data_IF_932133165025
#
_entry.id   IF_932133165025
#
_cell.length_a   1.000
_cell.length_b   1.000
_cell.length_c   1.000
_cell.angle_alpha   90.00
_cell.angle_beta   90.00
_cell.angle_gamma   90.00
#
_symmetry.space_group_name_H-M   'P 1'
#
loop_
_entity.id
_entity.type
_entity.pdbx_description
1 polymer ?
#
# COMPACT_ATOMS: atom_id res chain seq x y z
N UNK A 1 -19.67 11.72 2.01
CA UNK A 1 -20.42 12.35 0.93
C UNK A 1 -20.13 12.03 -0.38
N UNK A 2 -19.19 12.07 -1.07
CA UNK A 2 -18.70 12.00 -2.33
C UNK A 2 -18.62 10.20 -2.32
N UNK A 3 -18.28 9.51 -1.10
CA UNK A 3 -18.18 8.41 -1.12
C UNK A 3 -19.48 7.45 -1.29
N UNK A 4 -20.32 7.84 -0.30
CA UNK A 4 -21.97 7.45 -0.38
C UNK A 4 -22.28 7.73 -1.57
N UNK A 5 -22.34 9.11 -2.59
CA UNK A 5 -22.72 9.53 -3.65
C UNK A 5 -22.21 8.25 -4.84
N UNK A 6 -20.51 7.64 -4.52
CA UNK A 6 -19.61 6.95 -5.80
C UNK A 6 -19.41 8.30 -5.96
N UNK A 7 -19.24 9.54 -6.25
CA UNK A 7 -18.33 10.63 -7.01
C UNK A 7 -16.96 10.03 -6.51
N UNK A 8 -16.01 9.84 -6.98
CA UNK A 8 -14.52 9.93 -7.24
C UNK A 8 -13.68 10.61 -7.79
N UNK A 9 -14.62 11.36 -8.92
CA UNK A 9 -14.08 11.94 -9.60
C UNK A 9 -14.01 13.53 -8.96
N UNK A 10 -15.15 14.07 -8.22
CA UNK A 10 -15.31 15.11 -7.00
C UNK A 10 -14.24 14.46 -5.90
N UNK A 11 -13.85 13.61 -5.56
CA UNK A 11 -13.27 13.22 -4.64
C UNK A 11 -11.97 13.50 -4.89
N UNK A 12 -10.88 12.77 -6.03
CA UNK A 12 -9.95 13.38 -6.49
C UNK A 12 -9.62 14.82 -6.44
N UNK A 13 -10.76 15.68 -6.81
CA UNK A 13 -10.42 17.36 -6.87
C UNK A 13 -10.57 17.73 -5.39
N UNK A 14 -11.46 17.24 -4.31
CA UNK A 14 -11.03 17.44 -2.98
C UNK A 14 -9.81 17.00 -2.33
N UNK A 15 -9.52 16.33 -2.79
CA UNK A 15 -7.73 15.88 -2.33
C UNK A 15 -6.93 15.91 -3.14
N UNK A 16 -6.83 16.57 -3.99
CA UNK A 16 -5.81 17.84 -4.88
C UNK A 16 -5.76 19.18 -4.00
N UNK A 17 -7.23 19.29 -3.33
CA UNK A 17 -7.36 20.69 -2.74
C UNK A 17 -6.31 20.49 -1.61
N UNK A 18 -6.62 19.34 -1.13
CA UNK A 18 -6.14 19.18 0.22
C UNK A 18 -4.67 18.64 0.61
N UNK A 19 -4.10 18.74 -0.77
CA UNK A 19 -2.67 18.26 -1.23
C UNK A 19 -1.98 19.98 -1.01
N UNK A 20 -2.76 21.22 -1.70
CA UNK A 20 -2.35 22.06 -2.06
C UNK A 20 -2.19 22.83 -0.28
N UNK A 21 -3.12 22.83 0.78
CA UNK A 21 -3.14 22.78 2.11
C UNK A 21 -1.63 22.26 2.62
N UNK A 22 -1.99 21.10 2.55
CA UNK A 22 -0.38 20.73 3.21
C UNK A 22 0.43 21.19 2.36
N UNK A 23 1.25 21.68 1.43
CA UNK A 23 1.96 21.99 0.98
C UNK A 23 2.39 23.34 1.82
N UNK A 24 1.87 24.19 2.08
CA UNK A 24 1.83 25.45 3.32
C UNK A 24 1.89 24.57 5.06
N UNK A 25 1.65 23.68 4.65
CA UNK A 25 1.36 23.20 6.63
C UNK A 25 2.72 22.91 7.21
N UNK A 26 2.78 23.76 8.32
CA UNK A 26 4.02 23.23 9.33
C UNK A 26 3.94 22.69 9.96
N UNK A 27 2.88 21.91 10.62
CA UNK A 27 2.55 20.72 11.28
C UNK A 27 2.95 19.74 10.27
N UNK A 28 2.35 19.41 8.78
CA UNK A 28 2.90 18.53 7.98
C UNK A 28 4.58 18.15 7.95
N UNK A 29 5.47 19.62 7.67
CA UNK A 29 6.55 19.34 7.52
C UNK A 29 6.83 19.45 9.04
N UNK A 30 6.91 19.27 9.79
CA UNK A 30 6.99 19.32 11.19
C UNK A 30 7.23 17.03 11.09
N UNK A 31 5.63 16.94 11.02
CA UNK A 31 5.56 15.84 10.73
C UNK A 31 6.34 14.63 10.06
N UNK A 32 6.32 15.43 8.89
CA UNK A 32 7.68 14.54 8.05
C UNK A 32 9.18 14.68 8.41
N UNK A 33 9.77 15.75 8.96
CA UNK A 33 11.21 15.62 9.56
C UNK A 33 11.14 14.71 10.64
N UNK A 34 9.79 14.57 11.50
CA UNK A 34 10.17 13.96 12.70
C UNK A 34 9.89 12.21 12.25
N UNK A 35 9.32 12.27 11.09
CA UNK A 35 9.60 10.84 10.38
C UNK A 35 10.77 10.49 9.77
N UNK A 36 10.93 11.49 9.21
CA UNK A 36 12.91 10.57 8.71
C UNK A 36 13.98 10.35 9.69
N UNK A 37 14.01 11.42 10.61
CA UNK A 37 14.60 10.97 11.80
C UNK A 37 14.34 9.75 12.45
N UNK A 38 12.84 9.56 12.69
CA UNK A 38 12.70 8.10 13.27
C UNK A 38 13.18 6.64 12.50
N UNK A 39 13.43 6.98 10.97
CA UNK A 39 14.09 5.83 10.27
C UNK A 39 15.17 5.85 10.20
N UNK A 40 15.95 7.47 10.38
CA UNK A 40 17.15 7.09 10.28
C UNK A 40 17.60 6.56 11.85
N UNK A 41 16.47 6.86 12.42
CA UNK A 41 17.33 6.42 13.65
C UNK A 41 17.18 4.76 14.32
N UNK A 42 15.87 4.24 13.45
CA UNK A 42 15.71 2.78 13.11
C UNK A 42 17.00 2.35 12.61
N UNK A 43 17.23 2.72 11.41
CA UNK A 43 18.18 2.23 10.84
C UNK A 43 19.72 2.16 11.52
N UNK A 44 19.65 3.17 12.13
CA UNK A 44 21.42 3.23 13.31
C UNK A 44 21.25 2.05 14.10
N UNK A 45 19.93 1.35 14.90
CA UNK A 45 20.07 0.62 16.02
C UNK A 45 19.63 -0.78 15.10
N UNK A 46 19.59 -0.86 14.01
CA UNK A 46 19.84 -1.85 13.07
C UNK A 46 21.05 -2.65 13.20
N UNK A 47 21.77 -1.10 12.17
CA UNK A 47 22.80 -1.61 12.26
C UNK A 47 24.03 -1.89 13.49
N UNK A 48 23.68 -0.97 14.45
CA UNK A 48 24.16 -1.46 15.45
C UNK A 48 23.83 -2.78 16.28
N UNK A 49 22.58 -3.04 16.35
CA UNK A 49 22.25 -4.65 16.64
C UNK A 49 23.10 -5.77 15.76
N UNK A 50 23.19 -5.84 14.47
CA UNK A 50 23.58 -6.74 13.31
C UNK A 50 25.57 -6.62 13.67
N UNK A 51 26.42 -5.42 13.85
CA UNK A 51 27.45 -5.66 14.45
C UNK A 51 27.47 -6.34 15.39
N UNK A 52 26.94 -6.18 16.72
CA UNK A 52 26.88 -7.07 17.81
C UNK A 52 26.63 -8.29 17.73
N UNK A 53 25.76 -8.68 16.69
CA UNK A 53 25.15 -10.14 16.34
C UNK A 53 26.38 -10.97 15.65
N UNK A 54 27.15 -10.21 14.67
CA UNK A 54 28.43 -10.94 14.39
C UNK A 54 28.02 -11.02 12.84
N UNK A 55 26.90 -10.72 12.44
CA UNK A 55 26.08 -10.99 11.14
C UNK A 55 26.84 -10.18 10.06
N UNK A 56 27.33 -10.46 9.27
CA UNK A 56 27.81 -9.55 7.34
C UNK A 56 26.79 -9.22 6.62
N UNK A 57 26.44 -8.11 7.18
CA UNK A 57 25.34 -7.08 6.47
C UNK A 57 26.07 -6.06 4.99
N UNK A 58 27.03 -6.44 5.36
CA UNK A 58 28.34 -5.81 3.96
C UNK A 58 27.38 -6.38 2.57
N UNK A 59 26.77 -7.60 2.60
CA UNK A 59 26.18 -7.84 1.61
C UNK A 59 24.44 -7.39 1.57
N UNK A 60 24.01 -7.33 2.59
CA UNK A 60 22.46 -6.90 2.56
C UNK A 60 22.31 -5.39 3.19
N UNK A 61 21.59 -4.72 2.43
CA UNK A 61 20.78 -3.43 2.10
C UNK A 61 19.48 -3.12 2.88
N UNK A 62 19.61 -3.14 3.62
CA UNK A 62 18.27 -2.74 4.35
C UNK A 62 17.56 -1.47 3.64
N UNK A 63 16.17 -1.21 3.21
CA UNK A 63 14.87 -0.01 2.93
C UNK A 63 14.00 -0.30 3.74
N UNK A 64 13.79 0.90 3.87
CA UNK A 64 12.08 1.02 4.23
C UNK A 64 11.22 1.57 3.94
N UNK A 65 10.13 1.29 4.32
CA UNK A 65 8.50 1.40 3.61
C UNK A 65 7.49 2.30 4.47
N UNK A 66 7.16 3.40 4.83
CA UNK A 66 6.02 3.92 5.11
C UNK A 66 5.12 3.05 5.26
N UNK A 67 3.83 3.34 6.42
CA UNK A 67 2.47 2.73 6.28
C UNK A 67 1.45 3.88 6.84
N UNK A 68 0.38 3.62 6.05
CA UNK A 68 -0.84 4.41 6.81
C UNK A 68 -1.94 3.46 7.60
N UNK A 69 -2.52 3.24 8.29
CA UNK A 69 -3.28 2.50 8.56
C UNK A 69 -4.68 2.61 7.77
N UNK A 70 -5.06 1.72 7.39
CA UNK A 70 -6.75 1.78 6.55
C UNK A 70 -7.84 2.10 7.26
N UNK A 71 -7.81 0.99 8.91
CA UNK A 71 -9.03 1.30 9.86
C UNK A 71 -9.24 3.35 10.22
N UNK A 72 -8.27 3.83 9.98
CA UNK A 72 -8.36 5.22 10.68
C UNK A 72 -9.94 5.86 9.94
N UNK A 73 -9.67 7.30 10.25
CA UNK A 73 -10.64 8.50 9.85
C UNK A 73 -10.04 8.42 8.46
N UNK A 74 -10.80 8.78 6.97
CA UNK A 74 -10.17 9.13 5.60
C UNK A 74 -9.07 10.10 6.01
N UNK A 75 -9.61 11.22 6.50
CA UNK A 75 -8.48 12.52 6.49
C UNK A 75 -7.36 12.48 6.90
N UNK A 76 -7.50 11.58 8.09
CA UNK A 76 -6.43 10.77 9.05
C UNK A 76 -5.25 9.98 7.84
N UNK A 77 -5.89 9.14 7.37
CA UNK A 77 -5.45 8.13 6.56
C UNK A 77 -4.21 8.95 5.78
N UNK A 78 -5.08 9.98 4.92
CA UNK A 78 -4.01 11.13 3.87
C UNK A 78 -3.31 11.87 4.39
N UNK A 79 -3.37 12.32 5.07
CA UNK A 79 -2.58 12.95 6.29
C UNK A 79 -0.90 12.42 6.49
N UNK A 80 -1.23 10.99 6.92
CA UNK A 80 -0.35 9.96 6.70
C UNK A 80 0.30 9.77 5.77
N UNK A 81 -0.41 9.13 4.41
CA UNK A 81 -0.11 8.90 3.09
C UNK A 81 1.10 10.14 3.09
N UNK A 82 0.62 11.54 2.71
CA UNK A 82 0.98 12.54 2.24
C UNK A 82 2.23 12.90 2.87
N UNK A 83 2.30 12.45 3.91
CA UNK A 83 3.75 12.69 4.87
C UNK A 83 4.50 11.52 4.49
N UNK A 84 4.46 10.47 4.66
CA UNK A 84 5.16 9.43 4.15
C UNK A 84 5.36 10.07 2.92
N UNK A 85 4.76 9.97 1.39
CA UNK A 85 5.35 10.31 0.17
C UNK A 85 6.34 11.57 0.47
N UNK A 86 6.14 12.44 1.03
CA UNK A 86 7.00 13.69 1.41
C UNK A 86 8.37 13.12 1.53
N UNK A 87 8.32 12.48 3.07
CA UNK A 87 9.58 11.89 3.69
C UNK A 87 10.15 10.84 2.54
N UNK A 88 9.76 9.83 1.88
CA UNK A 88 10.44 9.15 0.68
C UNK A 88 10.59 10.43 -0.27
N UNK A 89 10.44 11.05 -0.81
CA UNK A 89 10.90 11.90 -1.68
C UNK A 89 11.63 12.96 -1.01
N UNK A 90 11.93 13.61 0.08
CA UNK A 90 13.04 14.17 1.02
C UNK A 90 14.26 13.03 1.34
N UNK A 91 14.32 11.98 1.15
CA UNK A 91 15.21 10.89 1.57
C UNK A 91 15.99 10.72 1.13
N UNK A 92 17.04 11.65 1.42
CA UNK A 92 18.37 11.71 0.62
C UNK A 92 19.57 10.69 0.63
N UNK A 93 19.27 10.02 1.68
CA UNK A 93 20.05 8.71 1.97
C UNK A 93 19.25 7.42 1.68
N UNK A 94 17.88 7.71 0.82
CA UNK A 94 17.00 6.40 0.18
C UNK A 94 17.33 5.77 1.15
N UNK A 95 17.04 5.62 2.33
CA UNK A 95 16.66 4.79 3.33
C UNK A 95 15.02 4.45 3.41
N UNK A 96 14.15 5.59 2.51
CA UNK A 96 12.89 5.48 2.61
C UNK A 96 12.66 5.64 1.62
N UNK A 97 11.89 4.25 1.00
CA UNK A 97 11.84 4.46 -0.59
C UNK A 97 10.27 3.96 -0.94
N UNK A 98 9.38 3.91 -0.28
CA UNK A 98 8.05 3.44 -0.50
C UNK A 98 6.95 3.39 0.59
N UNK A 99 5.98 3.67 0.15
CA UNK A 99 4.86 3.82 0.82
C UNK A 99 3.87 2.25 0.18
N UNK A 100 3.01 2.15 2.13
CA UNK A 100 2.47 0.86 1.95
C UNK A 100 0.68 1.15 2.79
N UNK A 101 -0.53 0.55 2.58
CA UNK A 101 -1.26 1.04 3.50
C UNK A 101 -1.52 -0.30 4.13
N UNK A 102 -1.40 -0.50 5.29
CA UNK A 102 -1.74 -1.75 6.09
C UNK A 102 -2.98 -1.93 6.83
N UNK A 103 -3.37 -2.82 8.24
CA UNK A 103 -4.37 -3.20 8.58
C UNK A 103 -5.51 -3.95 8.04
N UNK A 104 -6.67 -4.23 8.85
CA UNK A 104 -6.72 -5.46 8.05
C UNK A 104 -8.16 -5.33 7.04
N UNK A 105 -8.11 -5.77 6.16
CA UNK A 105 -8.81 -5.55 5.03
C UNK A 105 -10.15 -5.81 4.67
N UNK A 106 -10.42 -6.67 6.01
CA UNK A 106 -12.04 -6.74 5.75
C UNK A 106 -12.75 -6.13 6.88
N UNK A 107 -11.69 -4.79 7.42
CA UNK A 107 -12.39 -4.09 8.67
C UNK A 107 -13.35 -3.35 7.92
N UNK A 108 -14.51 -3.10 8.86
CA UNK A 108 -15.48 -1.96 8.33
C UNK A 108 -15.01 -0.74 7.53
N UNK A 109 -14.27 0.28 8.27
CA UNK A 109 -13.75 1.01 7.70
C UNK A 109 -13.01 1.41 6.10
N UNK A 110 -12.30 0.27 6.14
CA UNK A 110 -11.33 -0.91 4.86
C UNK A 110 -12.18 -0.80 4.05
N UNK A 111 -13.48 -1.58 4.16
CA UNK A 111 -14.15 -1.78 3.38
C UNK A 111 -14.84 -0.80 2.90
N UNK A 112 -15.68 0.16 3.52
CA UNK A 112 -16.44 1.29 3.39
C UNK A 112 -15.67 2.23 2.23
N UNK A 113 -14.02 2.64 2.77
CA UNK A 113 -13.19 3.15 2.17
C UNK A 113 -11.99 3.10 1.26
N UNK A 114 -12.67 1.73 0.94
CA UNK A 114 -11.42 0.66 -0.10
C UNK A 114 -11.24 1.76 -1.16
N UNK A 115 -12.03 2.44 -2.13
CA UNK A 115 -11.74 2.83 -3.50
C UNK A 115 -11.39 4.26 -3.21
N UNK A 116 -12.04 4.60 -2.04
CA UNK A 116 -11.51 6.18 -1.70
C UNK A 116 -10.09 6.39 -1.45
N UNK A 117 -9.14 5.09 -0.76
CA UNK A 117 -8.11 5.08 -0.26
C UNK A 117 -7.45 5.09 -1.74
N UNK A 118 -7.74 3.79 -2.76
CA UNK A 118 -7.43 4.22 -4.04
C UNK A 118 -6.65 5.58 -4.93
N UNK A 119 -8.40 6.42 -4.60
CA UNK A 119 -7.93 7.56 -4.89
C UNK A 119 -6.87 7.98 -4.01
N UNK A 120 -6.84 8.29 -3.34
CA UNK A 120 -6.13 8.84 -2.53
C UNK A 120 -4.88 8.62 -2.88
N UNK A 121 -3.69 7.57 -3.62
CA UNK A 121 -2.88 6.91 -4.04
C UNK A 121 -2.68 7.56 -5.37
N UNK A 122 -3.91 7.44 -5.97
CA UNK A 122 -3.74 8.13 -7.56
C UNK A 122 -3.27 9.48 -7.18
N UNK A 123 -3.87 10.86 -6.37
CA UNK A 123 -3.26 11.49 -6.36
C UNK A 123 -2.00 11.87 -6.21
N UNK A 124 -1.36 11.14 -5.29
CA UNK A 124 -0.50 10.82 -4.50
C UNK A 124 1.04 10.46 -5.65
N UNK A 125 0.23 9.54 -6.35
CA UNK A 125 1.17 9.04 -7.93
C UNK A 125 1.51 10.62 -8.59
N UNK A 126 0.53 11.31 -8.80
CA UNK A 126 1.04 12.08 -10.02
C UNK A 126 1.71 13.35 -9.18
N UNK A 127 1.47 13.61 -7.65
CA UNK A 127 2.10 14.67 -7.06
C UNK A 127 3.32 14.15 -6.51
N UNK A 128 3.62 12.87 -6.59
CA UNK A 128 4.90 12.20 -6.17
C UNK A 128 5.92 11.06 -7.06
N UNK A 129 5.40 11.63 -8.01
CA UNK A 129 6.21 10.41 -9.28
C UNK A 129 7.57 9.68 -8.78
N UNK A 130 8.04 9.94 -8.27
CA UNK A 130 9.72 8.94 -8.04
C UNK A 130 9.10 7.74 -6.74
N UNK A 131 7.98 8.55 -5.78
CA UNK A 131 7.95 7.56 -4.43
C UNK A 131 6.57 6.04 -4.97
N UNK A 132 7.61 4.88 -4.84
CA UNK A 132 6.82 3.84 -4.73
C UNK A 132 5.76 3.11 -4.00
N UNK A 133 5.00 2.42 -4.49
CA UNK A 133 3.97 1.60 -3.49
C UNK A 133 3.82 0.31 -3.51
N UNK A 134 3.82 -0.14 -2.04
CA UNK A 134 3.77 -2.03 -2.45
C UNK A 134 2.43 -1.85 -1.51
N UNK A 135 0.72 -2.02 -2.17
CA UNK A 135 -0.40 -1.94 -1.73
C UNK A 135 -0.75 -3.50 -0.94
N UNK A 136 -0.69 -3.65 0.36
CA UNK A 136 -1.76 -5.17 0.74
C UNK A 136 -3.11 -4.96 -0.20
N UNK A 137 -3.62 -5.82 -0.84
CA UNK A 137 -4.34 -5.83 -1.91
C UNK A 137 -5.11 -7.16 -1.98
N UNK A 138 -6.27 -7.67 -1.75
CA UNK A 138 -6.79 -9.47 -1.52
C UNK A 138 -6.38 -10.04 -0.72
N UNK A 139 -5.89 -9.41 0.30
CA UNK A 139 -5.76 -10.13 1.17
C UNK A 139 -7.44 -11.00 2.33
N UNK A 140 -8.18 -11.13 1.20
CA UNK A 140 -9.34 -11.61 1.34
C UNK A 140 -9.54 -13.25 0.53
N UNK A 141 -10.97 -13.84 1.05
CA UNK A 141 -11.45 -15.46 1.06
C UNK A 141 -12.31 -15.28 0.98
N UNK A 142 -13.71 -16.40 0.43
CA UNK A 142 -14.88 -16.44 1.15
C UNK A 142 -15.23 -16.67 2.17
N UNK A 143 -16.12 -15.93 2.66
CA UNK A 143 -16.62 -16.44 4.11
C UNK A 143 -15.99 -15.25 5.12
N UNK A 144 -14.93 -14.89 4.31
CA UNK A 144 -14.67 -13.44 5.58
C UNK A 144 -15.25 -12.42 5.10
N UNK A 145 -15.48 -12.38 3.78
CA UNK A 145 -16.34 -10.84 3.01
C UNK A 145 -17.55 -11.58 2.09
N UNK A 146 -18.41 -10.42 2.10
CA UNK A 146 -19.49 -11.04 0.57
C UNK A 146 -18.58 -11.26 -0.64
N UNK A 147 -19.16 -12.04 -1.51
CA UNK A 147 -18.57 -12.24 -2.96
C UNK A 147 -18.57 -11.28 -3.68
N UNK A 148 -19.17 -10.29 -3.71
CA UNK A 148 -18.71 -9.10 -4.06
C UNK A 148 -17.78 -7.94 -4.12
N UNK A 149 -17.41 -8.54 -3.14
CA UNK A 149 -16.34 -7.46 -1.88
C UNK A 149 -15.17 -7.91 -2.68
N UNK A 150 -15.21 -9.68 -3.30
CA UNK A 150 -13.49 -10.32 -3.81
C UNK A 150 -13.42 -9.76 -5.50
N UNK A 151 -14.46 -9.06 -6.05
CA UNK A 151 -13.69 -8.67 -7.55
C UNK A 151 -13.34 -7.43 -7.65
N UNK A 152 -13.17 -6.50 -6.71
CA UNK A 152 -12.43 -5.05 -7.44
C UNK A 152 -10.71 -5.38 -6.60
N UNK A 153 -10.66 -5.95 -5.46
CA UNK A 153 -9.37 -5.07 -4.70
C UNK A 153 -8.29 -4.79 -5.52
N UNK A 154 -7.66 -5.95 -5.97
CA UNK A 154 -6.25 -6.12 -6.48
C UNK A 154 -6.97 -5.33 -8.16
N UNK A 155 -7.43 -5.09 -8.79
CA UNK A 155 -8.15 -4.16 -9.72
C UNK A 155 -7.76 -3.05 -9.68
N UNK A 156 -8.68 -2.93 -8.41
CA UNK A 156 -8.52 -1.16 -7.45
C UNK A 156 -7.03 -0.71 -7.44
N UNK A 157 -6.15 -1.47 -6.96
CA UNK A 157 -4.79 -0.92 -6.47
C UNK A 157 -3.77 -1.26 -8.10
N UNK A 158 -4.08 -1.75 -8.90
CA UNK A 158 -3.46 -1.95 -9.89
C UNK A 158 -3.85 -0.63 -10.93
N UNK A 159 -5.11 -0.56 -11.09
CA UNK A 159 -5.83 0.53 -12.37
C UNK A 159 -5.68 1.94 -11.89
N UNK A 160 -6.23 2.24 -10.66
CA UNK A 160 -6.61 3.17 -9.97
C UNK A 160 -5.04 4.09 -9.01
N UNK A 161 -4.93 3.19 -7.97
CA UNK A 161 -3.95 3.23 -6.96
C UNK A 161 -2.32 3.08 -7.98
N UNK A 162 -2.47 2.89 -8.70
CA UNK A 162 -0.92 2.55 -9.69
C UNK A 162 -0.26 2.00 -9.01
N UNK A 163 -0.45 0.63 -8.06
CA UNK A 163 0.48 0.54 -7.11
C UNK A 163 2.14 -0.47 -7.94
N UNK A 164 3.14 -0.39 -7.36
CA UNK A 164 3.65 -1.15 -8.12
C UNK A 164 4.52 -2.32 -7.68
N UNK A 165 3.33 -2.75 -6.58
CA UNK A 165 3.78 -4.33 -6.18
C UNK A 165 2.52 -3.99 -5.46
N UNK A 166 2.10 -5.34 -5.33
CA UNK A 166 0.65 -5.98 -5.14
C UNK A 166 1.13 -6.95 -3.80
N UNK A 167 0.92 -6.78 -2.18
CA UNK A 167 0.76 -7.51 -1.47
C UNK A 167 -0.22 -8.19 -1.31
N UNK A 168 0.05 -10.15 -0.77
CA UNK A 168 -1.02 -10.80 -0.61
C UNK A 168 -1.43 -11.72 -2.03
N UNK A 169 -2.24 -10.54 -2.99
CA UNK A 169 -3.19 -10.61 -4.18
C UNK A 169 -3.62 -12.56 -3.65
N UNK A 170 -4.81 -12.53 -2.55
CA UNK A 170 -5.36 -13.96 -2.60
C UNK A 170 -6.76 -14.33 -2.97
N UNK A 171 -7.15 -12.98 -3.45
CA UNK A 171 -8.53 -13.29 -3.69
C UNK A 171 -8.84 -13.14 -5.45
N UNK A 172 -7.10 -12.52 -6.22
CA UNK A 172 -6.99 -12.62 -7.48
C UNK A 172 -8.26 -13.91 -8.56
N UNK A 173 -8.47 -15.23 -7.76
CA UNK A 173 -9.73 -16.06 -8.57
C UNK A 173 -10.83 -15.76 -8.58
N UNK A 174 -11.57 -14.83 -7.69
CA UNK A 174 -12.34 -13.82 -7.31
C UNK A 174 -13.05 -12.50 -8.44
N UNK A 175 -11.10 -12.05 -8.75
CA UNK A 175 -11.47 -10.33 -9.15
C UNK A 175 -12.54 -10.66 -10.76
N UNK A 176 -13.20 -9.27 -11.31
CA UNK A 176 -14.18 -9.35 -12.11
C UNK A 176 -12.89 -8.97 -13.33
N UNK A 177 -12.76 -10.03 -14.16
CA UNK A 177 -11.65 -9.99 -15.48
C UNK A 177 -10.08 -10.38 -15.08
N UNK A 178 -10.20 -11.07 -14.02
CA UNK A 178 -8.88 -11.70 -13.37
C UNK A 178 -7.97 -12.35 -14.50
N UNK A 179 -8.31 -12.77 -15.61
CA UNK A 179 -7.20 -12.94 -16.57
C UNK A 179 -6.93 -11.73 -17.04
N UNK A 180 -7.65 -10.66 -17.76
CA UNK A 180 -6.53 -9.85 -18.02
C UNK A 180 -5.95 -8.99 -17.05
N UNK A 181 -6.27 -8.56 -16.06
CA UNK A 181 -5.70 -8.38 -14.83
C UNK A 181 -4.04 -9.08 -14.89
N UNK A 182 -4.31 -10.15 -14.51
CA UNK A 182 -2.97 -10.90 -14.72
C UNK A 182 -2.20 -10.51 -16.01
N UNK A 183 -2.71 -10.40 -16.98
CA UNK A 183 -1.97 -9.89 -18.24
C UNK A 183 -1.91 -8.40 -18.43
N UNK A 184 -2.71 -8.09 -17.96
CA UNK A 184 -2.08 -5.99 -17.34
C UNK A 184 -1.03 -6.61 -16.46
N UNK A 185 -0.67 -7.07 -15.20
CA UNK A 185 0.21 -7.16 -14.32
C UNK A 185 1.63 -7.91 -14.85
N UNK A 186 1.51 -8.64 -15.60
CA UNK A 186 2.54 -9.43 -16.21
C UNK A 186 3.14 -8.93 -17.65
N UNK A 187 3.00 -8.10 -18.40
CA UNK A 187 2.76 -8.26 -19.50
C UNK A 187 2.79 -6.51 -20.14
N UNK A 188 1.46 -5.72 -19.44
CA UNK A 188 1.79 -4.34 -19.10
C UNK A 188 2.70 -3.63 -18.29
N UNK A 189 2.56 -3.78 -17.36
CA UNK A 189 2.81 -2.75 -15.92
C UNK A 189 4.38 -3.69 -15.30
N UNK A 190 4.35 -4.85 -15.14
CA UNK A 190 5.64 -5.76 -14.81
C UNK A 190 5.24 -5.48 -13.07
N UNK A 191 4.12 -5.71 -12.47
CA UNK A 191 3.67 -5.38 -11.53
C UNK A 191 3.82 -6.84 -10.36
N UNK A 192 4.84 -7.15 -9.86
CA UNK A 192 4.89 -8.16 -8.91
C UNK A 192 4.43 -8.30 -7.47
N UNK A 193 3.83 -9.36 -7.49
CA UNK A 193 3.06 -9.81 -5.74
C UNK A 193 3.79 -10.52 -5.02
N UNK A 194 3.71 -10.03 -3.72
CA UNK A 194 4.47 -10.54 -2.30
C UNK A 194 3.56 -12.27 -2.38
N UNK A 195 3.91 -12.71 -1.89
CA UNK A 195 3.66 -14.16 -1.91
C UNK A 195 3.83 -14.18 0.01
N UNK A 196 2.47 -14.17 0.75
CA UNK A 196 3.13 -14.33 2.31
C UNK A 196 2.04 -15.64 2.49
N UNK A 197 3.20 -16.90 2.08
CA UNK A 197 2.39 -18.23 2.37
C UNK A 197 1.57 -18.59 3.89
N UNK A 198 2.81 -17.92 4.69
CA UNK A 198 2.47 -18.51 6.24
C UNK A 198 1.11 -17.51 6.77
N UNK A 199 1.18 -16.29 6.43
CA UNK A 199 0.12 -15.49 7.05
C UNK A 199 -0.88 -15.82 6.16
N UNK A 200 -1.04 -15.88 5.42
CA UNK A 200 -1.80 -16.39 4.16
C UNK A 200 -2.85 -17.82 5.00
N UNK A 201 -2.19 -18.80 5.37
CA UNK A 201 -2.97 -19.66 6.21
C UNK A 201 -3.27 -19.23 7.40
N UNK A 202 -3.08 -18.42 8.16
CA UNK A 202 -2.68 -17.85 9.83
C UNK A 202 -4.29 -17.11 9.40
N UNK A 203 -4.06 -16.16 8.90
CA UNK A 203 -5.35 -15.28 8.40
C UNK A 203 -6.17 -15.72 8.02
N UNK A 204 -6.21 -16.41 6.73
CA UNK A 204 -7.16 -16.81 5.84
C UNK A 204 -7.54 -18.33 5.80
N UNK A 205 -6.56 -19.01 6.31
CA UNK A 205 -6.87 -20.34 6.17
C UNK A 205 -6.66 -20.92 4.96
N UNK A 206 -5.99 -19.84 3.99
CA UNK A 206 -5.77 -20.59 2.67
C UNK A 206 -4.31 -21.07 2.96
N UNK A 207 -4.15 -22.62 2.29
CA UNK A 207 -3.06 -22.98 2.32
C UNK A 207 -2.64 -23.87 0.53
N UNK A 208 -1.26 -24.95 0.99
CA UNK A 208 -1.31 -25.89 -0.26
C UNK A 208 -2.08 -25.21 -1.49
N UNK A 209 -2.86 -26.08 -2.49
CA UNK A 209 -2.96 -26.18 -3.51
C UNK A 209 -4.43 -25.22 -3.27
N UNK A 210 -5.12 -24.25 -2.36
CA UNK A 210 -5.92 -23.85 -2.41
C UNK A 210 -5.08 -22.02 -2.53
N UNK A 211 -3.53 -21.93 -2.53
CA UNK A 211 -3.31 -20.78 -2.38
C UNK A 211 -3.38 -20.38 -4.10
N UNK A 212 -3.73 -18.63 -4.72
CA UNK A 212 -3.18 -18.90 -5.95
C UNK A 212 -1.66 -18.47 -6.55
N UNK A 213 -1.01 -18.95 -5.80
CA UNK A 213 0.39 -18.97 -6.05
C UNK A 213 0.75 -19.18 -7.78
N UNK A 214 0.47 -20.55 -8.16
CA UNK A 214 0.04 -20.98 -9.27
C UNK A 214 -0.11 -20.29 -10.48
N UNK A 215 -1.01 -19.42 -10.25
CA UNK A 215 -1.76 -18.36 -11.38
C UNK A 215 -0.79 -17.34 -11.49
N UNK A 216 -0.16 -16.97 -10.67
CA UNK A 216 0.87 -15.95 -10.97
C UNK A 216 2.22 -16.65 -11.33
N UNK A 217 2.21 -17.98 -11.27
CA UNK A 217 3.48 -18.74 -12.26
C UNK A 217 3.14 -18.82 -13.47
N UNK A 218 2.18 -18.98 -14.09
CA UNK A 218 1.66 -18.95 -15.51
C UNK A 218 2.12 -17.66 -16.79
#
# INVERSE_FOLDING_TARGET
ECVEKGDYKEARSVLKSIIEIYKESFIIDEAERSYRFFIAELDRRSNKLDNHLNIDIANVKCRYQGYASRGGEPIKVFAQLYVIHQACKNSTDHLLVGCNIVAAENGEKSMMYYQLHMEMFAVLADEFRSVKTSLHAGELTMGLVRPEHLTYHINHAVNIAKANRIGHGVDLPFEQGGDELLRTMKEGKKIPVEINLTSNEFILGVKGTEHPIRLYHK
#
